data_IF_460361822154
#
_entry.id   IF_460361822154
#
_cell.length_a   1.000
_cell.length_b   1.000
_cell.length_c   1.000
_cell.angle_alpha   90.00
_cell.angle_beta   90.00
_cell.angle_gamma   90.00
#
_symmetry.space_group_name_H-M   'P 1'
#
loop_
_entity.id
_entity.type
_entity.pdbx_description
1 polymer ?
#
# COMPACT_ATOMS: atom_id res chain seq x y z
N UNK A 1 11.88 -8.90 -11.28
CA UNK A 1 12.39 -7.35 -9.92
C UNK A 1 11.36 -6.29 -9.51
N UNK A 2 10.90 -6.22 -10.51
CA UNK A 2 9.61 -4.85 -10.26
C UNK A 2 8.41 -5.74 -9.55
N UNK A 3 8.22 -6.93 -9.48
CA UNK A 3 7.02 -7.56 -9.07
C UNK A 3 7.40 -7.23 -7.02
N UNK A 4 8.60 -8.00 -7.08
CA UNK A 4 9.36 -8.17 -5.96
C UNK A 4 9.09 -6.66 -5.33
N UNK A 5 9.33 -5.08 -5.74
CA UNK A 5 9.46 -3.93 -4.87
C UNK A 5 8.07 -3.62 -5.05
N UNK A 6 7.01 -4.06 -5.72
CA UNK A 6 6.02 -3.51 -5.99
C UNK A 6 4.88 -4.05 -4.88
N UNK A 7 5.43 -5.53 -4.06
CA UNK A 7 5.20 -5.76 -3.36
C UNK A 7 5.32 -5.90 -1.85
N UNK A 8 6.92 -5.91 -2.19
CA UNK A 8 7.46 -4.59 -0.53
C UNK A 8 6.93 -3.70 -0.61
N UNK A 9 6.82 -2.65 -1.44
CA UNK A 9 5.70 -0.92 -1.23
C UNK A 9 4.40 -1.19 -0.75
N UNK A 10 3.98 -2.28 -1.13
CA UNK A 10 2.64 -2.88 -0.85
C UNK A 10 2.48 -3.08 0.42
N UNK A 11 3.35 -4.09 1.02
CA UNK A 11 3.37 -4.40 2.80
C UNK A 11 3.77 -3.20 3.24
N UNK A 12 5.11 -2.73 2.80
CA UNK A 12 5.15 -0.96 4.26
C UNK A 12 3.65 -0.65 3.97
N UNK A 13 3.17 -0.61 2.91
CA UNK A 13 1.90 0.56 2.94
C UNK A 13 0.81 0.46 3.96
N UNK A 14 0.78 -1.23 3.92
CA UNK A 14 0.01 -1.89 5.07
C UNK A 14 0.25 -1.52 6.27
N UNK A 15 1.77 -2.14 6.65
CA UNK A 15 2.23 -1.96 8.12
C UNK A 15 2.05 -0.32 8.16
N UNK A 16 2.09 0.46 7.65
CA UNK A 16 2.13 2.35 7.66
C UNK A 16 0.23 2.49 8.20
N UNK A 17 -0.78 1.84 7.64
CA UNK A 17 -1.74 2.03 7.45
C UNK A 17 -2.44 1.25 9.33
N UNK A 18 -1.92 0.40 8.97
CA UNK A 18 -1.99 -0.86 10.82
C UNK A 18 -1.41 0.15 11.81
N UNK A 19 -0.22 0.89 12.03
CA UNK A 19 0.51 1.85 12.64
C UNK A 19 -0.59 3.08 12.75
N UNK A 20 -1.22 3.65 11.83
CA UNK A 20 -1.85 4.63 11.41
C UNK A 20 -3.36 4.36 12.68
N UNK A 21 -3.80 3.56 12.22
CA UNK A 21 -4.98 3.42 12.67
C UNK A 21 -4.65 2.73 14.47
N UNK A 22 -3.57 2.18 14.34
CA UNK A 22 -3.23 2.17 16.18
C UNK A 22 -2.91 2.62 17.05
N UNK A 23 -1.95 3.76 16.38
CA UNK A 23 -1.38 4.35 17.28
C UNK A 23 -1.54 5.89 17.29
N UNK A 24 -2.22 6.29 18.28
CA UNK A 24 -2.72 8.36 18.25
C UNK A 24 -1.41 8.97 17.92
N UNK A 25 -0.56 8.63 18.22
CA UNK A 25 0.72 9.58 17.73
C UNK A 25 1.08 10.00 15.92
N UNK A 26 0.85 8.78 15.70
CA UNK A 26 1.00 8.93 14.35
C UNK A 26 -0.14 9.47 13.40
N UNK A 27 -1.54 9.13 14.16
CA UNK A 27 -2.79 10.19 13.47
C UNK A 27 -2.81 11.51 13.86
N UNK A 28 -2.37 11.38 15.34
CA UNK A 28 -1.72 13.09 15.47
C UNK A 28 -0.74 13.87 14.81
N UNK A 29 0.32 13.13 14.44
CA UNK A 29 1.49 13.73 13.51
C UNK A 29 0.88 14.15 12.10
N UNK A 30 0.07 13.18 11.35
CA UNK A 30 -0.58 13.82 9.97
C UNK A 30 -1.85 14.47 10.38
N UNK A 31 -2.50 14.92 11.30
CA UNK A 31 -3.17 15.74 11.61
C UNK A 31 -2.64 16.97 11.66
N UNK A 32 -1.82 17.06 12.65
CA UNK A 32 -0.75 18.31 12.70
C UNK A 32 -0.26 18.68 11.52
N UNK A 33 0.14 18.20 10.57
CA UNK A 33 0.14 18.41 9.07
C UNK A 33 1.48 18.30 9.05
N UNK A 34 2.26 19.19 7.72
CA UNK A 34 3.80 19.17 7.60
C UNK A 34 4.20 17.81 6.91
N UNK A 35 5.58 17.30 6.95
CA UNK A 35 5.29 16.16 6.31
C UNK A 35 5.08 15.16 6.26
N UNK A 36 4.57 14.79 7.43
CA UNK A 36 3.47 13.38 7.90
C UNK A 36 2.21 13.77 6.71
N UNK A 37 1.69 14.49 6.29
CA UNK A 37 0.57 14.28 5.28
C UNK A 37 0.83 13.81 3.81
N UNK A 38 2.12 14.21 3.37
CA UNK A 38 2.46 14.42 2.41
C UNK A 38 2.84 12.97 2.44
N UNK A 39 3.67 12.24 3.48
CA UNK A 39 4.17 10.65 3.87
C UNK A 39 2.49 9.68 3.86
N UNK A 40 1.49 10.35 4.06
CA UNK A 40 0.28 10.02 4.21
C UNK A 40 -0.57 9.26 3.27
N UNK A 41 -0.98 10.59 2.23
CA UNK A 41 -0.78 10.46 0.60
C UNK A 41 -0.09 9.55 -0.12
N UNK A 42 1.51 9.26 -0.15
CA UNK A 42 2.12 8.31 -0.79
C UNK A 42 1.69 7.46 -0.40
N UNK A 43 1.98 6.87 1.12
CA UNK A 43 1.11 5.27 1.50
C UNK A 43 -0.13 5.17 0.97
N UNK A 44 -1.04 6.27 0.71
CA UNK A 44 -2.38 5.90 0.75
C UNK A 44 -2.54 5.43 -0.94
N UNK A 45 -1.27 6.19 -1.91
CA UNK A 45 -1.30 6.20 -3.07
C UNK A 45 -0.67 4.54 -3.40
N UNK A 46 0.72 3.67 -2.45
CA UNK A 46 1.06 2.80 -2.57
C UNK A 46 0.27 1.59 -2.35
N UNK A 47 -0.88 1.90 -1.11
CA UNK A 47 -1.80 0.85 -0.87
C UNK A 47 -2.85 0.78 -1.87
N UNK A 48 -3.41 1.61 -2.29
CA UNK A 48 -4.34 1.47 -3.48
C UNK A 48 -3.64 0.81 -4.74
N UNK A 49 -2.87 1.35 -5.11
CA UNK A 49 -1.47 1.18 -6.64
C UNK A 49 -1.73 -0.50 -6.29
N UNK A 50 -1.18 -0.87 -4.93
CA UNK A 50 -0.69 -2.50 -5.12
C UNK A 50 -1.81 -2.86 -4.48
N UNK A 51 -2.95 -2.40 -4.36
CA UNK A 51 -4.32 -3.50 -4.28
C UNK A 51 -4.42 -3.50 -5.73
N UNK A 52 -4.46 -2.71 -6.41
CA UNK A 52 -5.05 -2.50 -8.20
C UNK A 52 -3.90 -3.81 -8.54
N UNK A 53 -2.87 -3.62 -8.34
CA UNK A 53 -2.01 -4.26 -8.93
C UNK A 53 -1.82 -6.37 -8.58
N UNK A 54 -1.74 -5.92 -7.76
CA UNK A 54 -2.50 -7.56 -6.70
C UNK A 54 -3.86 -8.43 -7.21
N UNK A 55 -4.49 -7.50 -6.98
CA UNK A 55 -6.07 -7.88 -7.66
C UNK A 55 -6.20 -8.19 -9.24
N UNK A 56 -5.26 -7.24 -9.91
CA UNK A 56 -5.22 -7.23 -11.92
C UNK A 56 -4.63 -8.37 -11.82
N UNK A 57 -3.49 -8.68 -11.15
CA UNK A 57 -2.71 -10.16 -11.34
C UNK A 57 -3.26 -11.28 -11.09
N UNK A 58 -4.13 -11.42 -9.80
CA UNK A 58 -4.69 -12.27 -9.26
C UNK A 58 -6.02 -12.76 -10.75
N UNK A 59 -6.84 -11.67 -11.34
CA UNK A 59 -7.65 -12.36 -12.06
C UNK A 59 -7.01 -12.55 -13.40
N UNK A 60 -5.65 -12.15 -13.45
CA UNK A 60 -4.94 -12.50 -14.95
C UNK A 60 -4.47 -13.79 -14.36
N UNK A 61 -4.30 -14.43 -13.86
CA UNK A 61 -3.85 -15.94 -13.62
C UNK A 61 -4.66 -17.06 -13.70
N UNK A 62 -5.82 -16.03 -13.06
CA UNK A 62 -7.48 -17.14 -13.40
C UNK A 62 -7.75 -17.05 -14.83
N UNK A 63 -7.93 -16.12 -15.70
CA UNK A 63 -8.31 -15.78 -16.61
C UNK A 63 -7.50 -15.92 -18.08
N UNK A 64 -6.33 -15.80 -17.79
CA UNK A 64 -5.20 -15.39 -19.11
C UNK A 64 -4.58 -16.97 -19.17
N UNK A 65 -3.55 -17.34 -17.88
CA UNK A 65 -2.78 -18.45 -17.85
C UNK A 65 -2.97 -19.00 -16.48
N UNK A 66 -4.04 -19.53 -16.10
CA UNK A 66 -3.62 -20.72 -15.06
C UNK A 66 -3.09 -21.63 -14.28
N UNK A 67 -1.95 -21.95 -15.44
CA UNK A 67 -1.13 -23.15 -15.34
C UNK A 67 0.31 -22.75 -15.15
N UNK A 68 0.21 -21.12 -14.87
CA UNK A 68 1.78 -20.04 -14.78
C UNK A 68 1.88 -19.82 -13.36
#
# INVERSE_FOLDING_TARGET
>A
MLKKIVYSAWLISIIYFICYLTMPFLENAVKNGGLMIYIHVIMDLILIGGFFFVFVSIVRFFFANPDK
#
